data_IF_913235511032
#
_entry.id   IF_913235511032
#
_cell.length_a   1.000
_cell.length_b   1.000
_cell.length_c   1.000
_cell.angle_alpha   90.00
_cell.angle_beta   90.00
_cell.angle_gamma   90.00
#
_symmetry.space_group_name_H-M   'P 1'
#
loop_
_entity.id
_entity.type
_entity.pdbx_description
1 polymer ?
#
# COMPACT_ATOMS: atom_id res chain seq x y z
N UNK A 1 77.73 49.13 42.63
CA UNK A 1 77.38 50.53 43.12
C UNK A 1 76.07 51.02 42.67
N UNK A 2 75.14 51.30 44.24
CA UNK A 2 73.57 51.87 43.91
C UNK A 2 73.31 52.76 42.70
N UNK A 3 71.87 52.64 42.59
CA UNK A 3 71.12 53.12 43.02
C UNK A 3 69.79 53.16 42.00
N UNK A 4 68.71 52.88 43.17
CA UNK A 4 67.24 52.80 42.14
C UNK A 4 66.38 53.86 42.40
N UNK A 5 65.65 53.89 41.71
CA UNK A 5 64.23 54.32 42.04
C UNK A 5 63.36 54.07 41.18
N UNK A 6 62.46 53.46 41.80
CA UNK A 6 60.53 53.66 42.06
C UNK A 6 59.92 54.48 40.90
N UNK A 7 59.09 53.61 40.19
CA UNK A 7 57.76 53.95 40.68
C UNK A 7 56.55 53.23 39.85
N UNK A 8 55.66 51.97 40.48
CA UNK A 8 54.46 52.10 40.72
C UNK A 8 53.13 52.32 39.50
N UNK A 9 52.27 51.71 39.58
CA UNK A 9 50.99 51.67 38.94
C UNK A 9 50.14 50.72 38.30
N UNK A 10 48.99 50.28 38.22
CA UNK A 10 48.02 49.73 37.89
C UNK A 10 48.02 48.20 37.66
N UNK A 11 47.36 47.69 38.67
CA UNK A 11 46.90 46.35 39.05
C UNK A 11 45.97 46.65 38.31
N UNK A 12 45.39 46.19 37.09
CA UNK A 12 43.83 45.85 36.29
C UNK A 12 43.46 44.58 37.03
N UNK A 13 42.80 45.13 38.33
CA UNK A 13 41.46 43.64 38.52
C UNK A 13 40.58 43.78 37.19
N UNK A 14 40.93 42.17 36.88
CA UNK A 14 39.80 41.83 35.55
C UNK A 14 38.87 41.39 36.67
N UNK A 15 37.76 42.35 36.48
CA UNK A 15 36.53 42.11 37.07
C UNK A 15 35.92 40.76 35.59
N UNK A 16 36.25 39.86 36.61
CA UNK A 16 34.93 38.13 35.92
C UNK A 16 33.94 38.88 36.06
N UNK A 17 33.32 39.51 35.04
CA UNK A 17 31.89 39.04 34.28
C UNK A 17 31.55 37.69 33.96
N UNK A 18 31.59 36.50 34.47
CA UNK A 18 30.89 35.76 34.22
C UNK A 18 29.85 36.29 33.59
N UNK A 19 29.79 36.19 32.31
CA UNK A 19 28.57 35.82 31.76
C UNK A 19 27.54 34.28 32.10
N UNK A 20 26.39 35.06 32.96
CA UNK A 20 25.12 34.45 33.85
C UNK A 20 24.48 33.81 32.47
N UNK A 21 24.80 32.60 31.90
CA UNK A 21 24.30 31.98 30.66
C UNK A 21 22.93 32.72 31.16
N UNK A 22 21.36 33.05 30.22
CA UNK A 22 20.35 32.72 30.86
C UNK A 22 20.14 31.56 31.39
N UNK A 23 19.06 31.41 32.48
CA UNK A 23 18.53 30.43 32.94
C UNK A 23 17.89 29.32 31.77
N UNK A 24 17.82 28.31 31.90
CA UNK A 24 17.25 27.93 30.43
C UNK A 24 15.99 27.70 30.28
N UNK A 25 15.54 28.70 29.14
CA UNK A 25 14.63 29.19 28.70
C UNK A 25 13.30 28.14 29.29
N UNK A 26 12.47 28.73 29.74
CA UNK A 26 11.29 27.60 29.94
C UNK A 26 11.24 27.10 29.59
N UNK A 27 10.80 25.87 29.00
CA UNK A 27 10.76 24.51 27.86
C UNK A 27 10.33 24.83 26.63
N UNK A 28 10.45 25.09 26.11
CA UNK A 28 9.68 25.01 24.88
C UNK A 28 9.28 23.56 24.65
N UNK A 29 8.34 23.00 25.13
CA UNK A 29 8.16 21.45 24.41
C UNK A 29 7.54 21.26 23.46
N UNK A 30 8.45 20.93 22.32
CA UNK A 30 8.61 21.04 20.77
C UNK A 30 7.24 19.43 20.77
N UNK A 31 6.21 20.11 19.76
CA UNK A 31 4.75 19.07 19.33
C UNK A 31 5.49 17.98 19.19
N UNK A 32 4.65 16.48 19.50
CA UNK A 32 4.69 15.41 19.26
C UNK A 32 4.53 15.33 17.21
N UNK A 33 5.62 15.72 17.03
CA UNK A 33 5.61 15.93 15.37
C UNK A 33 5.33 14.21 14.94
N UNK A 34 5.92 13.12 15.09
CA UNK A 34 5.36 12.12 15.36
C UNK A 34 3.68 11.74 15.19
N UNK A 35 2.93 11.83 15.89
CA UNK A 35 1.56 11.95 15.94
C UNK A 35 0.61 12.88 15.05
N UNK A 36 1.30 14.07 14.83
CA UNK A 36 1.09 15.22 13.77
C UNK A 36 1.40 14.36 12.37
N UNK A 37 2.64 13.94 12.05
CA UNK A 37 2.83 13.27 10.63
C UNK A 37 1.96 12.49 10.78
N UNK A 38 1.81 11.19 11.71
CA UNK A 38 0.63 9.72 11.33
C UNK A 38 -0.45 10.42 11.61
N UNK A 39 -1.17 10.99 12.50
CA UNK A 39 -2.71 12.16 11.63
C UNK A 39 -2.33 12.29 10.40
N UNK A 40 -1.35 13.32 9.57
CA UNK A 40 -1.78 13.47 7.96
C UNK A 40 -1.74 12.63 6.95
N UNK A 41 -0.80 11.59 7.21
CA UNK A 41 -1.43 10.43 6.53
C UNK A 41 -2.28 9.30 6.45
N UNK A 42 -2.76 9.28 8.19
CA UNK A 42 -3.54 8.11 8.13
C UNK A 42 -4.85 8.80 7.31
N UNK A 43 -5.30 7.64 6.23
CA UNK A 43 -6.33 8.18 5.60
C UNK A 43 -7.83 7.03 6.14
N UNK A 44 -8.54 8.11 6.39
CA UNK A 44 -9.66 7.11 7.09
C UNK A 44 -10.45 6.36 5.73
N UNK A 45 -11.10 5.38 5.80
CA UNK A 45 -11.52 4.39 4.50
C UNK A 45 -12.75 5.08 4.02
N UNK A 46 -12.57 5.73 3.16
CA UNK A 46 -13.59 6.13 1.91
C UNK A 46 -14.28 4.87 1.77
N UNK A 47 -15.64 4.99 1.90
CA UNK A 47 -16.46 3.89 1.44
C UNK A 47 -16.94 4.73 0.09
N UNK A 48 -16.51 4.15 -1.13
CA UNK A 48 -16.74 5.01 -2.26
C UNK A 48 -17.88 4.09 -3.26
N UNK A 49 -18.79 5.06 -3.48
CA UNK A 49 -19.55 4.01 -4.56
C UNK A 49 -19.23 3.02 -5.74
N UNK A 50 -19.89 1.56 -6.07
CA UNK A 50 -19.07 0.87 -6.89
C UNK A 50 -17.99 0.20 -6.02
N UNK A 51 -17.31 -0.86 -6.90
CA UNK A 51 -15.79 -1.44 -6.69
C UNK A 51 -14.95 -1.28 -7.03
N UNK A 52 -13.47 -1.09 -6.34
CA UNK A 52 -12.50 -0.52 -6.57
C UNK A 52 -12.05 -2.15 -7.12
N UNK A 53 -11.34 -2.06 -8.06
CA UNK A 53 -10.30 -3.41 -8.73
C UNK A 53 -9.52 -4.16 -8.14
N UNK A 54 -8.69 -3.05 -6.90
CA UNK A 54 -7.65 -3.83 -5.74
C UNK A 54 -8.34 -4.33 -4.50
N UNK A 55 -9.60 -4.10 -4.09
CA UNK A 55 -10.33 -4.82 -3.52
C UNK A 55 -10.43 -6.40 -3.86
N UNK A 56 -10.28 -6.29 -4.90
CA UNK A 56 -11.32 -7.65 -6.02
C UNK A 56 -9.68 -8.51 -5.89
N UNK A 57 -8.72 -8.08 -6.12
CA UNK A 57 -7.46 -8.73 -6.41
C UNK A 57 -6.81 -9.60 -4.84
N UNK A 58 -6.96 -9.22 -4.13
CA UNK A 58 -6.37 -9.30 -2.83
C UNK A 58 -7.29 -9.98 -2.09
N UNK A 59 -8.12 -9.86 -1.22
CA UNK A 59 -9.17 -10.20 -0.28
C UNK A 59 -10.64 -9.63 -0.10
N UNK A 60 -11.14 -10.05 -1.24
CA UNK A 60 -12.67 -9.43 -0.98
C UNK A 60 -13.30 -9.54 -0.14
N UNK A 61 -13.46 -11.00 0.95
CA UNK A 61 -14.14 -11.05 2.02
C UNK A 61 -13.61 -9.85 3.35
N UNK A 62 -12.35 -9.98 2.93
CA UNK A 62 -11.55 -8.77 4.37
C UNK A 62 -12.14 -7.06 4.23
N UNK A 63 -12.15 -7.28 2.90
CA UNK A 63 -12.90 -5.48 2.33
C UNK A 63 -14.60 -5.58 3.06
N UNK A 64 -14.67 -6.39 2.66
CA UNK A 64 -16.37 -6.53 3.50
C UNK A 64 -16.16 -6.25 4.56
N UNK A 65 -15.65 -7.42 5.99
CA UNK A 65 -15.25 -7.20 7.05
C UNK A 65 -14.99 -5.51 7.41
N UNK A 66 -13.91 -5.20 6.59
CA UNK A 66 -13.58 -3.76 6.96
C UNK A 66 -14.41 -2.87 7.37
N UNK A 67 -15.84 -3.13 6.26
CA UNK A 67 -16.78 -2.03 6.16
C UNK A 67 -17.78 -2.37 7.36
N UNK A 68 -18.02 -3.62 7.14
CA UNK A 68 -19.07 -3.75 8.63
C UNK A 68 -18.58 -3.98 10.02
N UNK A 69 -17.44 -3.97 10.42
CA UNK A 69 -16.71 -4.06 11.47
C UNK A 69 -15.20 -3.42 11.27
N UNK A 70 -14.97 -2.36 11.33
CA UNK A 70 -13.51 -1.56 10.70
C UNK A 70 -12.75 -1.54 12.44
N UNK A 71 -11.60 -2.43 11.84
CA UNK A 71 -10.34 -2.40 13.13
C UNK A 71 -9.86 -1.20 12.63
N UNK A 72 -8.77 -1.19 13.30
CA UNK A 72 -7.62 -0.16 13.38
C UNK A 72 -6.85 -0.24 12.77
N UNK A 73 -6.23 0.11 11.97
CA UNK A 73 -4.96 -0.11 11.14
C UNK A 73 -3.64 0.01 12.08
N UNK A 74 -2.74 -0.77 11.69
CA UNK A 74 -1.33 -0.39 12.91
C UNK A 74 -0.63 0.46 11.96
N UNK A 75 0.25 1.20 12.86
CA UNK A 75 0.80 2.59 12.56
C UNK A 75 1.60 2.04 11.36
N UNK A 76 2.07 0.76 11.03
CA UNK A 76 3.08 0.21 10.50
C UNK A 76 2.63 0.38 8.82
N UNK A 77 1.37 -0.15 8.61
CA UNK A 77 0.76 -0.25 7.36
C UNK A 77 0.42 1.16 6.83
N UNK A 78 -0.11 1.98 7.79
CA UNK A 78 -0.28 3.78 7.41
C UNK A 78 0.60 4.21 7.25
N UNK A 79 2.32 4.08 7.50
CA UNK A 79 3.12 4.56 6.76
C UNK A 79 3.56 3.92 5.78
N UNK A 80 3.71 2.11 5.91
CA UNK A 80 3.67 1.58 4.73
C UNK A 80 2.96 2.07 3.72
N UNK A 81 1.75 2.50 3.61
CA UNK A 81 0.96 3.02 2.56
C UNK A 81 1.24 4.24 2.09
N UNK A 82 1.27 5.30 3.09
CA UNK A 82 1.92 6.80 2.71
C UNK A 82 3.05 6.74 1.97
N UNK A 83 4.09 5.88 2.82
CA UNK A 83 5.30 5.78 1.39
C UNK A 83 5.32 5.14 0.36
N UNK A 84 4.39 4.29 0.07
CA UNK A 84 4.08 4.20 -1.28
C UNK A 84 3.80 4.47 -2.50
N UNK A 85 2.24 5.46 -1.68
CA UNK A 85 1.81 6.50 -2.46
C UNK A 85 2.75 7.61 -2.53
N UNK A 86 3.62 8.15 -1.96
CA UNK A 86 4.64 9.15 -2.38
C UNK A 86 5.59 8.80 -3.06
N UNK A 87 6.07 7.19 -3.35
CA UNK A 87 7.27 6.60 -4.53
C UNK A 87 6.34 6.92 -6.02
N UNK A 88 4.57 6.53 -5.89
CA UNK A 88 4.30 6.33 -7.21
C UNK A 88 4.35 7.87 -7.77
N UNK A 89 3.73 8.76 -7.16
CA UNK A 89 4.01 9.93 -7.13
C UNK A 89 4.73 10.76 -7.55
N UNK A 90 6.06 10.60 -7.22
CA UNK A 90 7.45 10.72 -8.04
C UNK A 90 7.72 10.42 -8.79
N UNK A 91 7.38 9.36 -8.77
CA UNK A 91 8.32 8.51 -10.22
C UNK A 91 7.13 8.78 -11.15
N UNK A 92 6.14 8.60 -11.35
CA UNK A 92 4.82 9.34 -12.18
C UNK A 92 5.20 10.56 -12.35
N UNK A 93 5.46 11.59 -12.08
CA UNK A 93 5.86 13.09 -12.03
C UNK A 93 7.18 13.11 -12.79
N UNK A 94 8.42 12.02 -11.93
CA UNK A 94 9.55 12.20 -13.19
C UNK A 94 9.70 11.64 -14.46
N UNK A 95 8.89 10.51 -14.60
CA UNK A 95 8.40 9.93 -16.41
C UNK A 95 7.65 11.26 -17.36
N UNK A 96 6.31 11.81 -16.56
CA UNK A 96 5.27 12.38 -17.26
C UNK A 96 6.07 14.34 -17.36
N UNK A 97 6.66 14.69 -16.97
CA UNK A 97 7.21 15.99 -16.80
C UNK A 97 8.28 16.23 -18.43
N UNK A 98 9.25 15.24 -18.48
CA UNK A 98 9.84 15.62 -19.38
C UNK A 98 9.16 15.25 -20.88
N UNK A 99 8.12 14.24 -20.94
CA UNK A 99 6.99 13.99 -21.80
C UNK A 99 5.85 13.29 -21.59
N UNK A 100 4.88 14.65 -21.71
CA UNK A 100 3.60 14.47 -21.18
C UNK A 100 3.08 14.48 -21.93
N UNK A 101 3.00 14.71 -23.80
CA UNK A 101 2.48 14.03 -24.69
C UNK A 101 2.55 12.99 -24.85
N UNK A 102 3.64 11.83 -24.69
CA UNK A 102 3.72 10.93 -24.43
C UNK A 102 2.72 9.49 -22.76
N UNK A 103 3.44 10.20 -21.99
CA UNK A 103 2.80 9.82 -20.76
C UNK A 103 1.47 10.42 -19.86
N UNK A 104 0.56 9.39 -19.87
CA UNK A 104 -0.40 10.13 -18.17
C UNK A 104 -0.72 8.99 -17.44
N UNK A 105 -0.59 10.05 -16.44
CA UNK A 105 -0.76 9.38 -15.18
C UNK A 105 -1.86 9.41 -14.43
N UNK A 106 -2.28 8.18 -13.35
CA UNK A 106 -4.03 8.07 -12.62
C UNK A 106 -4.57 8.20 -13.55
N UNK A 107 -4.53 7.53 -14.57
CA UNK A 107 -5.41 7.56 -15.44
C UNK A 107 -6.62 6.83 -15.46
N UNK A 108 -8.00 7.25 -14.67
CA UNK A 108 -9.14 6.30 -14.27
C UNK A 108 -9.29 5.53 -15.33
N UNK A 109 -10.09 4.51 -15.11
CA UNK A 109 -10.94 3.24 -16.06
C UNK A 109 -11.96 2.63 -15.18
N UNK A 110 -12.99 2.65 -16.11
CA UNK A 110 -13.93 2.03 -15.56
C UNK A 110 -14.41 1.25 -16.37
N UNK A 111 -15.39 -0.08 -15.74
CA UNK A 111 -16.00 -0.82 -16.64
C UNK A 111 -17.50 -1.08 -15.69
N UNK A 112 -18.56 -1.30 -16.89
CA UNK A 112 -19.90 -1.54 -16.34
C UNK A 112 -20.42 -0.59 -15.69
N UNK A 113 -20.32 0.50 -15.39
CA UNK A 113 -21.03 2.00 -14.37
C UNK A 113 -20.15 1.27 -12.81
N UNK A 114 -19.81 0.23 -12.84
CA UNK A 114 -19.60 0.26 -11.02
C UNK A 114 -18.54 -0.48 -11.00
N UNK A 115 -17.41 -0.34 -11.55
CA UNK A 115 -16.06 -1.42 -11.35
C UNK A 115 -14.93 -0.53 -12.28
N UNK A 116 -14.42 0.22 -11.15
CA UNK A 116 -13.27 1.68 -11.10
C UNK A 116 -11.94 0.64 -11.05
N UNK A 117 -11.03 1.52 -11.34
CA UNK A 117 -9.50 1.32 -11.34
C UNK A 117 -8.91 2.66 -11.97
N UNK A 118 -7.82 2.97 -11.55
CA UNK A 118 -6.46 4.09 -11.64
C UNK A 118 -5.33 3.21 -12.22
N UNK A 119 -4.93 3.59 -13.58
CA UNK A 119 -3.69 3.11 -14.27
C UNK A 119 -2.68 3.81 -12.96
N UNK A 120 -1.54 3.57 -12.54
CA UNK A 120 -0.34 4.14 -12.39
C UNK A 120 0.31 5.15 -13.68
N UNK A 121 0.80 4.67 -14.68
CA UNK A 121 1.28 5.17 -15.96
C UNK A 121 0.89 4.79 -17.17
N UNK A 122 0.12 5.55 -18.16
CA UNK A 122 0.00 4.99 -19.37
C UNK A 122 0.88 5.59 -20.31
N UNK A 123 1.31 4.77 -21.18
CA UNK A 123 2.50 5.15 -22.29
C UNK A 123 1.38 4.82 -23.55
N UNK A 124 0.95 6.20 -23.96
CA UNK A 124 0.52 6.52 -25.22
C UNK A 124 0.62 5.74 -26.41
N UNK A 125 2.02 6.15 -26.73
CA UNK A 125 2.74 6.23 -28.03
C UNK A 125 2.66 4.12 -28.31
N UNK A 126 2.94 3.32 -27.16
CA UNK A 126 3.16 2.25 -27.05
C UNK A 126 1.87 1.20 -26.91
N UNK A 127 1.11 2.09 -26.45
CA UNK A 127 -0.33 1.84 -26.01
C UNK A 127 -0.34 0.52 -24.30
N UNK A 128 0.40 0.99 -24.01
CA UNK A 128 1.00 0.16 -22.87
C UNK A 128 0.56 0.84 -21.38
N UNK A 129 -0.05 -0.62 -20.60
CA UNK A 129 -0.69 -0.07 -18.91
C UNK A 129 1.00 -0.45 -18.40
N UNK A 130 1.25 0.47 -17.30
CA UNK A 130 2.26 0.43 -16.74
C UNK A 130 1.95 0.25 -14.94
N UNK A 131 1.75 -0.51 -14.41
CA UNK A 131 1.67 -0.92 -13.23
C UNK A 131 3.41 -0.59 -12.40
N UNK A 132 3.30 -0.04 -10.95
CA UNK A 132 4.12 0.77 -10.38
C UNK A 132 3.74 -0.35 -9.17
N UNK A 133 4.74 -1.00 -8.41
CA UNK A 133 5.03 -1.64 -7.41
C UNK A 133 6.09 -1.85 -6.41
N UNK A 134 6.31 -1.15 -5.24
CA UNK A 134 7.36 -1.38 -4.33
C UNK A 134 7.52 -2.98 -3.71
N UNK A 135 8.96 -3.68 -3.88
CA UNK A 135 8.89 -4.56 -2.64
C UNK A 135 10.65 -4.46 -2.08
N UNK A 136 10.20 -4.99 -1.18
CA UNK A 136 11.65 -4.95 -0.19
C UNK A 136 12.02 -6.09 -0.60
N UNK A 137 13.60 -6.10 -0.92
CA UNK A 137 14.20 -7.50 -1.06
C UNK A 137 14.67 -7.59 0.37
N UNK A 138 14.22 -9.03 0.74
CA UNK A 138 15.15 -9.74 2.19
C UNK A 138 15.47 -10.64 1.69
N UNK A 139 16.72 -11.41 1.90
CA UNK A 139 17.45 -12.69 1.72
C UNK A 139 17.38 -12.72 -0.22
N UNK A 140 17.69 -14.16 -0.29
CA UNK A 140 17.98 -14.41 -1.54
C UNK A 140 16.28 -14.93 -2.24
N UNK A 141 15.33 -14.30 -2.41
CA UNK A 141 14.07 -14.74 -2.92
C UNK A 141 13.90 -14.24 -3.99
N UNK A 142 13.43 -15.35 -5.18
CA UNK A 142 13.14 -14.76 -6.09
C UNK A 142 12.41 -13.34 -6.58
N UNK A 143 12.82 -12.30 -7.11
CA UNK A 143 12.15 -11.38 -7.25
C UNK A 143 11.08 -11.48 -8.89
N UNK A 144 10.13 -11.74 -8.25
CA UNK A 144 9.16 -11.69 -9.45
C UNK A 144 7.24 -11.03 -8.70
N UNK A 145 6.92 -10.49 -8.99
CA UNK A 145 5.33 -10.04 -9.12
C UNK A 145 4.86 -11.16 -8.26
N UNK A 146 3.93 -10.60 -7.56
CA UNK A 146 3.09 -11.13 -6.53
C UNK A 146 1.63 -11.53 -7.80
N UNK A 147 1.02 -12.87 -7.35
CA UNK A 147 -0.15 -12.93 -8.63
C UNK A 147 -1.00 -12.13 -7.99
N UNK A 148 -1.37 -11.38 -7.44
CA UNK A 148 -2.68 -10.41 -7.32
C UNK A 148 -2.04 -9.36 -7.85
N UNK A 149 -1.01 -8.44 -8.28
CA UNK A 149 -0.50 -7.71 -9.16
C UNK A 149 -0.46 -7.73 -10.38
N UNK A 150 -0.57 -9.24 -10.60
CA UNK A 150 -0.14 -9.34 -11.76
C UNK A 150 -1.41 -9.34 -12.92
N UNK A 151 -2.64 -10.12 -11.66
CA UNK A 151 -4.29 -9.87 -12.17
C UNK A 151 -4.34 -8.51 -12.53
N UNK A 152 -4.26 -7.85 -11.40
CA UNK A 152 -4.60 -6.21 -11.07
C UNK A 152 -4.08 -5.42 -12.44
N UNK A 153 -3.10 -5.61 -12.90
CA UNK A 153 -2.12 -5.56 -14.46
C UNK A 153 -3.42 -5.80 -14.89
N UNK A 154 -3.43 -7.18 -15.29
CA UNK A 154 -4.53 -7.99 -16.08
C UNK A 154 -5.86 -7.27 -16.27
N UNK A 155 -6.59 -6.97 -15.26
CA UNK A 155 -7.70 -6.05 -15.02
C UNK A 155 -7.99 -4.70 -15.82
N UNK A 156 -6.61 -4.15 -15.59
CA UNK A 156 -6.33 -2.95 -16.20
C UNK A 156 -6.09 -2.85 -17.72
N UNK A 157 -5.61 -3.37 -18.04
CA UNK A 157 -5.17 -3.83 -19.41
C UNK A 157 -6.75 -3.88 -20.02
N UNK A 158 -7.37 -5.21 -19.73
CA UNK A 158 -8.64 -5.40 -20.59
C UNK A 158 -9.92 -4.17 -20.28
N UNK A 159 -9.89 -3.71 -18.88
CA UNK A 159 -10.83 -2.21 -19.02
C UNK A 159 -10.37 -1.34 -19.95
N UNK A 160 -9.00 -0.86 -20.18
CA UNK A 160 -8.53 -0.07 -21.09
C UNK A 160 -8.45 -0.53 -22.60
N UNK A 161 -8.96 -2.04 -22.83
CA UNK A 161 -8.95 -2.57 -23.84
C UNK A 161 -7.36 -2.98 -24.72
N UNK A 162 -6.56 -2.90 -24.54
CA UNK A 162 -5.21 -2.59 -24.60
C UNK A 162 -4.56 -4.33 -24.16
N UNK A 163 -3.65 -4.25 -25.42
CA UNK A 163 -2.46 -5.94 -25.15
C UNK A 163 -1.59 -5.97 -24.70
N UNK A 164 -1.10 -4.94 -24.31
CA UNK A 164 0.01 -4.52 -23.70
C UNK A 164 0.35 -4.29 -21.94
N UNK A 165 1.22 -4.79 -21.03
CA UNK A 165 1.22 -4.35 -19.90
C UNK A 165 2.80 -4.47 -19.34
N UNK A 166 2.64 -3.42 -18.90
CA UNK A 166 4.41 -3.59 -17.75
C UNK A 166 3.96 -3.59 -16.38
N UNK A 167 4.40 -4.56 -15.12
CA UNK A 167 4.99 -4.21 -13.86
C UNK A 167 6.23 -4.15 -13.47
N UNK A 168 6.08 -2.60 -12.57
CA UNK A 168 7.64 -2.45 -12.69
C UNK A 168 7.90 -2.37 -10.92
N UNK A 169 8.80 -2.96 -10.45
CA UNK A 169 9.30 -3.44 -9.06
C UNK A 169 9.96 -2.44 -9.08
N UNK A 170 9.69 -1.25 -8.24
CA UNK A 170 11.30 -1.01 -7.73
C UNK A 170 11.76 -1.99 -6.53
N UNK A 171 12.38 -2.19 -6.12
CA UNK A 171 13.43 -2.98 -5.35
C UNK A 171 13.92 -2.22 -4.23
N UNK A 172 13.65 -1.97 -2.92
CA UNK A 172 14.02 -1.76 -1.67
C UNK A 172 14.93 -2.64 -1.44
N UNK A 173 16.13 -2.26 -0.88
CA UNK A 173 17.55 -3.16 -0.86
C UNK A 173 18.00 -4.08 -1.67
N UNK A 174 17.31 -4.13 -2.55
CA UNK A 174 17.89 -4.80 -3.78
C UNK A 174 19.37 -4.84 -4.25
N UNK A 175 19.79 -5.94 -5.41
CA UNK A 175 21.23 -5.66 -5.41
C UNK A 175 20.68 -4.85 -6.98
N UNK A 176 19.81 -5.06 -7.70
CA UNK A 176 19.14 -4.24 -8.68
C UNK A 176 17.77 -3.16 -7.77
N UNK A 177 18.00 -1.93 -8.59
CA UNK A 177 17.02 -0.66 -8.24
C UNK A 177 15.75 -1.10 -8.67
N UNK A 178 15.26 -1.45 -10.03
CA UNK A 178 14.40 -1.81 -10.60
C UNK A 178 14.27 -2.71 -11.53
N UNK A 179 13.40 -3.74 -11.54
CA UNK A 179 12.87 -4.62 -12.36
C UNK A 179 11.70 -4.42 -12.96
N UNK A 180 11.49 -5.17 -14.59
CA UNK A 180 10.07 -4.73 -15.43
C UNK A 180 9.56 -6.63 -15.76
N UNK A 181 8.86 -6.30 -16.00
CA UNK A 181 7.85 -7.90 -16.75
C UNK A 181 6.76 -7.43 -17.07
N UNK A 182 7.07 -8.06 -18.44
CA UNK A 182 5.89 -7.54 -19.74
C UNK A 182 4.89 -8.67 -19.58
N UNK A 183 3.88 -8.33 -19.97
CA UNK A 183 2.68 -8.96 -19.93
C UNK A 183 2.09 -8.61 -21.25
N UNK A 184 1.60 -9.87 -22.03
CA UNK A 184 0.45 -9.65 -23.77
C UNK A 184 -0.90 -10.22 -23.28
N UNK A 185 -1.94 -9.73 -23.67
CA UNK A 185 -2.98 -10.36 -23.35
C UNK A 185 -3.86 -10.17 -25.29
N UNK A 186 -4.11 -11.81 -26.11
CA UNK A 186 -5.10 -11.64 -27.05
C UNK A 186 -6.24 -11.05 -26.52
N UNK A 187 -7.73 -10.47 -27.66
CA UNK A 187 -8.79 -9.78 -27.52
C UNK A 187 -9.56 -11.34 -26.53
N UNK A 188 -9.31 -11.95 -26.96
CA UNK A 188 -10.29 -13.50 -26.34
C UNK A 188 -9.69 -13.45 -24.59
N UNK A 189 -8.37 -13.33 -24.21
CA UNK A 189 -7.66 -13.23 -22.91
C UNK A 189 -8.31 -11.99 -22.28
N UNK A 190 -8.58 -10.47 -22.95
CA UNK A 190 -8.83 -9.69 -22.12
C UNK A 190 -10.56 -10.05 -22.34
N UNK A 191 -11.21 -10.56 -23.19
CA UNK A 191 -12.66 -10.55 -22.77
C UNK A 191 -13.32 -11.91 -21.67
N UNK A 192 -12.32 -12.56 -21.42
CA UNK A 192 -12.60 -13.39 -20.36
C UNK A 192 -11.67 -12.69 -19.01
N UNK A 193 -11.14 -12.26 -19.34
CA UNK A 193 -10.55 -11.17 -17.92
C UNK A 193 -11.97 -10.64 -17.72
N UNK A 194 -12.98 -9.49 -18.40
CA UNK A 194 -13.16 -8.54 -18.31
C UNK A 194 -14.78 -9.65 -17.36
N UNK A 195 -15.34 -10.98 -17.90
CA UNK A 195 -16.28 -11.71 -17.55
C UNK A 195 -15.93 -12.31 -16.02
N UNK A 196 -14.43 -13.09 -16.17
CA UNK A 196 -13.97 -13.01 -14.33
C UNK A 196 -14.68 -11.58 -13.73
N UNK A 197 -13.87 -10.29 -14.08
CA UNK A 197 -13.60 -8.90 -13.43
C UNK A 197 -15.16 -8.91 -12.77
N UNK A 198 -16.70 -8.89 -14.22
CA UNK A 198 -17.57 -8.55 -13.86
C UNK A 198 -18.06 -9.65 -12.72
N UNK A 199 -18.11 -10.79 -12.52
CA UNK A 199 -18.12 -11.92 -11.57
C UNK A 199 -17.87 -11.49 -10.59
N UNK A 200 -16.53 -11.20 -10.13
CA UNK A 200 -15.99 -10.95 -8.90
C UNK A 200 -16.36 -9.61 -8.48
N UNK A 201 -16.95 -8.66 -9.35
CA UNK A 201 -17.46 -7.29 -9.08
C UNK A 201 -18.85 -7.62 -8.71
N UNK A 202 -19.79 -8.26 -9.49
CA UNK A 202 -20.57 -8.36 -8.89
C UNK A 202 -21.10 -8.76 -7.78
N UNK A 203 -20.47 -10.02 -7.31
CA UNK A 203 -20.56 -10.96 -5.92
C UNK A 203 -19.81 -9.67 -5.00
N UNK A 204 -18.75 -9.13 -4.91
CA UNK A 204 -18.26 -8.13 -4.15
C UNK A 204 -19.30 -6.89 -3.43
N UNK A 205 -19.74 -6.78 -5.08
CA UNK A 205 -21.29 -5.50 -4.75
C UNK A 205 -22.64 -5.65 -3.96
N UNK A 206 -22.81 -7.12 -4.19
CA UNK A 206 -23.72 -7.50 -3.18
C UNK A 206 -23.48 -7.60 -2.18
N UNK A 207 -22.36 -8.45 -1.63
CA UNK A 207 -21.52 -8.53 -0.19
C UNK A 207 -21.56 -7.25 0.50
N UNK A 208 -21.03 -6.13 -0.07
CA UNK A 208 -21.20 -4.84 0.04
C UNK A 208 -22.62 -4.56 0.51
N UNK A 209 -23.68 -4.39 -0.15
CA UNK A 209 -24.68 -3.61 0.36
C UNK A 209 -25.49 -4.71 0.70
N UNK A 210 -25.12 -6.03 1.02
CA UNK A 210 -25.90 -6.44 1.88
C UNK A 210 -25.32 -6.91 3.68
N UNK A 211 -23.89 -6.34 3.19
CA UNK A 211 -23.01 -6.39 4.18
C UNK A 211 -23.08 -7.78 5.04
N UNK A 212 -22.89 -8.37 4.26
CA UNK A 212 -22.47 -10.02 4.48
C UNK A 212 -21.47 -10.11 4.05
N UNK A 213 -20.02 -10.51 4.87
CA UNK A 213 -19.04 -11.33 4.28
C UNK A 213 -18.91 -12.76 3.89
N UNK A 214 -19.89 -13.20 4.14
CA UNK A 214 -20.06 -14.48 3.46
C UNK A 214 -20.26 -14.76 1.98
N UNK A 215 -21.15 -13.57 1.59
CA UNK A 215 -21.71 -13.99 0.03
C UNK A 215 -20.09 -13.87 -0.38
N UNK A 216 -18.89 -12.59 -0.16
CA UNK A 216 -17.67 -12.05 -1.17
C UNK A 216 -16.95 -13.77 -1.21
N UNK A 217 -16.01 -13.71 -2.16
CA UNK A 217 -14.78 -14.78 -1.99
C UNK A 217 -13.77 -14.35 -0.92
N UNK A 218 -13.11 -15.23 -0.78
CA UNK A 218 -12.20 -15.36 0.40
C UNK A 218 -11.03 -15.91 0.22
N UNK A 219 -9.39 -15.43 0.59
CA UNK A 219 -8.01 -15.88 0.24
C UNK A 219 -7.79 -17.05 0.71
N UNK A 220 -8.83 -17.81 1.97
CA UNK A 220 -8.28 -18.83 2.76
C UNK A 220 -7.38 -20.26 1.80
N UNK A 221 -8.26 -20.35 0.89
CA UNK A 221 -8.01 -21.51 0.15
C UNK A 221 -7.09 -21.04 -0.93
N UNK A 222 -6.77 -19.74 -1.48
CA UNK A 222 -6.00 -19.66 -2.63
C UNK A 222 -4.50 -19.72 -2.30
N UNK A 223 -4.05 -20.61 -2.55
CA UNK A 223 -2.24 -20.64 -2.34
C UNK A 223 -1.83 -19.74 -2.70
N UNK A 224 -2.11 -18.79 -3.38
CA UNK A 224 -1.59 -17.51 -3.95
C UNK A 224 -1.60 -16.50 -2.77
N UNK A 225 -2.98 -16.19 -2.56
CA UNK A 225 -3.20 -15.49 -1.63
C UNK A 225 -3.37 -15.71 -0.14
N UNK A 226 -3.13 -17.19 0.55
CA UNK A 226 -3.15 -17.23 1.76
C UNK A 226 -2.12 -16.74 2.76
N UNK A 227 -1.48 -16.49 2.28
CA UNK A 227 -0.56 -15.20 3.43
C UNK A 227 -1.42 -14.11 3.35
N UNK A 228 -2.08 -13.53 2.82
CA UNK A 228 -3.22 -12.48 3.54
C UNK A 228 -4.43 -13.21 4.83
N UNK A 229 -3.90 -14.34 4.75
CA UNK A 229 -4.74 -14.65 6.00
C UNK A 229 -4.45 -15.00 7.70
N UNK A 230 -2.73 -15.48 7.26
CA UNK A 230 -1.75 -15.70 8.08
C UNK A 230 -0.70 -15.62 7.30
N UNK A 231 0.72 -15.28 8.39
CA UNK A 231 1.83 -15.51 7.91
C UNK A 231 2.79 -15.15 9.22
N UNK A 232 4.22 -16.02 9.36
CA UNK A 232 5.38 -15.73 10.12
C UNK A 232 6.03 -14.52 9.26
N UNK A 233 6.00 -13.43 10.53
CA UNK A 233 7.04 -12.12 10.55
C UNK A 233 8.07 -12.93 10.17
N UNK A 234 8.66 -12.21 9.57
CA UNK A 234 10.28 -12.65 9.38
C UNK A 234 11.27 -12.10 10.42
N UNK A 235 11.15 -11.02 11.08
CA UNK A 235 12.03 -10.30 12.11
C UNK A 235 11.83 -11.07 13.19
N UNK A 236 10.56 -10.75 13.72
CA UNK A 236 10.02 -11.12 14.92
C UNK A 236 10.22 -13.21 14.95
N UNK A 237 9.47 -13.14 14.37
CA UNK A 237 9.58 -15.00 13.99
C UNK A 237 7.72 -14.93 14.44
N UNK A 238 7.17 -14.04 15.01
CA UNK A 238 5.99 -14.09 15.28
C UNK A 238 4.97 -14.35 14.34
N UNK A 239 3.56 -15.13 14.58
CA UNK A 239 2.64 -15.51 14.04
C UNK A 239 1.66 -14.28 13.59
N UNK A 240 1.92 -13.43 12.65
CA UNK A 240 0.79 -12.73 12.37
C UNK A 240 -0.47 -13.14 11.61
N UNK A 241 -1.44 -12.78 12.10
CA UNK A 241 -2.79 -13.25 11.47
C UNK A 241 -3.98 -11.98 10.86
N UNK A 242 -4.29 -12.11 10.06
CA UNK A 242 -5.59 -11.41 9.44
C UNK A 242 -6.32 -10.96 10.49
N UNK A 243 -6.64 -9.59 11.16
CA UNK A 243 -7.49 -9.26 11.94
C UNK A 243 -8.78 -9.69 11.76
N UNK A 244 -9.35 -10.29 10.75
CA UNK A 244 -10.66 -10.78 10.75
C UNK A 244 -10.59 -12.32 10.45
N UNK A 245 -9.52 -13.04 10.83
CA UNK A 245 -8.90 -14.52 10.44
C UNK A 245 -9.70 -15.15 10.98
N UNK A 246 -9.89 -14.92 12.62
CA UNK A 246 -11.47 -16.09 13.20
C UNK A 246 -12.86 -15.73 13.01
N UNK A 247 -13.28 -14.92 12.33
CA UNK A 247 -14.25 -14.35 11.81
C UNK A 247 -14.80 -15.03 10.61
N UNK A 248 -13.75 -14.68 9.56
CA UNK A 248 -13.73 -15.63 8.38
C UNK A 248 -13.52 -17.18 8.43
N UNK A 249 -13.18 -17.67 9.70
CA UNK A 249 -13.05 -19.15 9.42
C UNK A 249 -14.34 -20.03 10.61
N UNK A 250 -15.09 -19.09 11.17
CA UNK A 250 -16.27 -19.02 11.35
C UNK A 250 -17.48 -19.17 10.30
N UNK A 251 -17.47 -18.13 9.77
CA UNK A 251 -18.46 -18.27 8.23
C UNK A 251 -18.16 -19.89 7.51
N UNK A 252 -16.64 -19.74 7.22
CA UNK A 252 -16.02 -21.19 6.52
C UNK A 252 -16.58 -22.56 7.02
N UNK A 253 -16.25 -22.53 8.37
CA UNK A 253 -16.90 -23.53 9.33
C UNK A 253 -18.53 -23.96 8.96
N UNK A 254 -19.29 -22.64 8.93
CA UNK A 254 -20.80 -22.62 8.73
C UNK A 254 -20.87 -23.24 7.83
N UNK A 255 -20.73 -22.68 6.51
CA UNK A 255 -20.85 -23.18 5.03
C UNK A 255 -20.60 -24.72 4.85
N UNK A 256 -19.43 -25.02 5.27
CA UNK A 256 -19.34 -26.70 5.65
C UNK A 256 -20.44 -27.09 6.22
N UNK A 257 -21.01 -27.15 7.02
CA UNK A 257 -21.84 -27.76 7.38
C UNK A 257 -22.97 -27.72 7.32
N UNK A 258 -23.64 -26.67 6.46
CA UNK A 258 -24.88 -26.59 5.66
C UNK A 258 -24.62 -27.51 4.21
N UNK A 259 -23.35 -27.64 3.70
CA UNK A 259 -23.25 -28.53 2.37
C UNK A 259 -23.28 -29.92 2.98
N UNK A 260 -23.10 -30.34 4.12
CA UNK A 260 -22.84 -31.78 4.30
C UNK A 260 -24.54 -32.11 5.02
N UNK A 261 -24.99 -31.27 5.31
CA UNK A 261 -26.70 -31.77 5.65
C UNK A 261 -27.23 -31.58 4.70
N UNK A 262 -27.25 -30.96 3.14
CA UNK A 262 -27.83 -31.00 2.20
C UNK A 262 -27.57 -32.14 1.54
N UNK A 263 -26.24 -32.47 1.52
CA UNK A 263 -25.73 -33.80 0.62
C UNK A 263 -26.62 -35.09 1.38
N UNK A 264 -26.82 -35.19 2.54
CA UNK A 264 -27.81 -35.92 3.54
C UNK A 264 -28.84 -36.44 2.98
N UNK A 265 -29.38 -35.51 2.64
CA UNK A 265 -31.06 -35.32 2.07
C UNK A 265 -31.35 -35.83 0.54
N UNK A 266 -30.45 -35.81 -0.57
CA UNK A 266 -30.55 -36.32 -1.98
C UNK A 266 -29.64 -37.60 -1.80
#
# INVERSE_FOLDING_TARGET
MQIRPSLSGGCWSRGENALTLPPPDVGIQFPDYTEIILKAIDQPMKIREGVQITDLTLCPRRKIFEIVNPKEQSRQTIVRTAAGKGLHRFVQKKIKNPDPDRYEAEVPVEYNDFIYGSIDLYDKESETVIEIKEKVVTGSWEIRPLSSQEEQLKDLMAMKNVSKGALVLILVNGKEAIKQFNYYMTEEERLEQLRDLNEKGSLFLTAKNDRDPSIANYAFFDKSLNWLCHRIDKKSGDHVWCPYYWDCMALIAREKKNVSQTERFD
#
